data_IF_935794645122
#
_entry.id   IF_935794645122
#
_cell.length_a   1.000
_cell.length_b   1.000
_cell.length_c   1.000
_cell.angle_alpha   90.00
_cell.angle_beta   90.00
_cell.angle_gamma   90.00
#
_symmetry.space_group_name_H-M   'P 1'
#
loop_
_entity.id
_entity.type
_entity.pdbx_description
1 polymer ?
#
# COMPACT_ATOMS: atom_id res chain seq x y z
N UNK A 1 13.37 -10.52 -0.02
CA UNK A 1 13.60 -10.27 1.39
C UNK A 1 14.77 -11.16 2.09
N UNK A 2 15.11 -11.82 1.94
CA UNK A 2 16.27 -12.60 2.55
C UNK A 2 17.86 -11.43 2.78
N UNK A 3 17.78 -10.69 1.69
CA UNK A 3 19.13 -10.00 1.30
C UNK A 3 18.86 -8.36 1.72
N UNK A 4 17.40 -8.02 2.34
CA UNK A 4 17.38 -6.83 3.69
C UNK A 4 17.78 -7.40 4.58
N UNK A 5 18.71 -6.40 5.77
CA UNK A 5 18.95 -6.24 6.50
C UNK A 5 18.00 -5.42 7.76
N UNK A 6 18.40 -6.31 8.88
CA UNK A 6 17.49 -5.55 10.27
C UNK A 6 17.52 -4.42 9.79
N UNK A 7 16.17 -3.57 9.65
CA UNK A 7 15.87 -1.91 10.01
C UNK A 7 16.05 -1.03 8.56
N UNK A 8 16.86 -2.51 7.62
CA UNK A 8 16.54 -2.04 6.17
C UNK A 8 15.33 -1.66 5.80
N UNK A 9 15.16 -0.24 5.10
CA UNK A 9 14.02 0.03 4.59
C UNK A 9 14.03 -0.39 2.69
N UNK A 10 12.61 -0.87 2.52
CA UNK A 10 12.16 -1.52 1.16
C UNK A 10 10.99 -0.55 0.44
N UNK A 11 10.94 -0.05 -0.56
CA UNK A 11 9.92 -0.17 -1.84
C UNK A 11 10.05 -0.65 -2.55
N UNK A 12 8.68 -1.40 -2.72
CA UNK A 12 8.75 -2.30 -3.99
C UNK A 12 7.34 -1.98 -4.81
N UNK A 13 6.99 -2.05 -6.23
CA UNK A 13 5.92 -2.25 -6.78
C UNK A 13 5.31 -3.37 -7.39
N UNK A 14 4.00 -3.75 -7.02
CA UNK A 14 3.92 -4.92 -7.73
C UNK A 14 2.26 -4.73 -7.69
N UNK A 15 1.92 -5.87 -8.28
CA UNK A 15 0.82 -5.66 -9.35
C UNK A 15 -0.42 -6.29 -7.88
N UNK A 16 -1.50 -5.96 -8.17
CA UNK A 16 -2.95 -5.92 -7.26
C UNK A 16 -3.03 -7.56 -7.07
N UNK A 17 -2.95 -8.58 -7.64
CA UNK A 17 -3.02 -9.99 -7.62
C UNK A 17 -1.71 -10.42 -6.52
N UNK A 18 -0.98 -9.51 -6.12
CA UNK A 18 -0.03 -10.06 -4.48
C UNK A 18 -0.46 -9.81 -3.65
N UNK A 19 -1.95 -8.66 -3.74
CA UNK A 19 -2.22 -8.52 -2.56
C UNK A 19 -3.63 -9.20 -2.50
N UNK A 20 -4.13 -10.26 -3.01
CA UNK A 20 -5.44 -10.70 -3.34
C UNK A 20 -5.06 -12.03 -3.61
N UNK A 21 -4.72 -12.24 -4.37
CA UNK A 21 -4.12 -14.05 -4.42
C UNK A 21 -3.67 -14.92 -3.81
N UNK A 22 -4.16 -16.30 -3.67
CA UNK A 22 -4.12 -17.42 -2.23
C UNK A 22 -2.89 -18.09 -2.29
N UNK A 23 -2.83 -18.88 -2.09
CA UNK A 23 -1.72 -19.80 -1.94
C UNK A 23 -0.64 -19.57 -1.85
N UNK A 24 0.69 -19.74 -2.67
CA UNK A 24 1.83 -19.39 -2.38
C UNK A 24 2.23 -18.02 -2.14
N UNK A 25 1.30 -17.39 -2.80
CA UNK A 25 1.40 -15.40 -2.55
C UNK A 25 0.70 -15.23 -1.12
N UNK A 26 0.23 -16.18 -0.67
CA UNK A 26 -0.91 -15.76 0.81
C UNK A 26 0.10 -16.09 1.72
N UNK A 27 1.03 -16.87 1.81
CA UNK A 27 2.09 -17.29 2.63
C UNK A 27 3.03 -16.20 2.70
N UNK A 28 3.52 -15.45 1.23
CA UNK A 28 4.69 -14.71 1.01
C UNK A 28 3.99 -13.57 1.72
N UNK A 29 2.70 -12.91 1.93
CA UNK A 29 2.02 -11.88 2.59
C UNK A 29 2.15 -12.30 4.01
N UNK A 30 1.52 -13.30 4.87
CA UNK A 30 2.05 -14.09 5.77
C UNK A 30 3.63 -13.66 6.34
N UNK A 31 4.65 -14.28 5.73
CA UNK A 31 5.52 -13.68 6.30
C UNK A 31 6.15 -12.00 6.27
N UNK A 32 5.64 -11.78 5.24
CA UNK A 32 5.83 -10.40 5.15
C UNK A 32 5.25 -9.16 6.42
N UNK A 33 4.13 -9.88 7.12
CA UNK A 33 3.56 -8.98 8.11
C UNK A 33 4.21 -9.68 9.11
N UNK A 34 4.53 -10.80 9.78
CA UNK A 34 5.28 -11.16 10.28
C UNK A 34 7.01 -10.73 10.76
N UNK A 35 7.52 -10.73 9.73
CA UNK A 35 8.95 -10.28 9.75
C UNK A 35 9.15 -8.83 9.41
N UNK A 36 8.24 -8.24 8.89
CA UNK A 36 8.39 -7.29 8.64
C UNK A 36 7.55 -6.46 8.73
N UNK A 37 7.67 -4.73 8.92
CA UNK A 37 6.80 -3.90 9.19
C UNK A 37 6.27 -2.67 7.77
N UNK A 38 4.82 -3.79 7.49
CA UNK A 38 4.67 -2.98 5.98
C UNK A 38 3.69 -1.84 6.95
N UNK A 39 4.15 -0.61 6.41
CA UNK A 39 3.46 0.52 7.47
C UNK A 39 2.68 0.97 6.04
N UNK A 40 3.10 1.66 4.94
CA UNK A 40 2.68 2.05 4.09
C UNK A 40 1.96 1.16 2.63
N UNK A 41 0.86 1.43 1.78
CA UNK A 41 0.81 1.11 0.48
C UNK A 41 0.04 2.60 -0.31
N UNK A 42 0.81 2.62 -1.17
CA UNK A 42 0.34 3.38 -1.99
C UNK A 42 -0.17 2.21 -3.30
N UNK A 43 -1.46 2.74 -3.79
CA UNK A 43 -2.35 2.30 -4.61
C UNK A 43 -1.91 2.87 -5.61
N UNK A 44 -1.88 2.97 -6.75
CA UNK A 44 -1.48 3.31 -8.43
C UNK A 44 -2.50 2.92 -9.48
N UNK A 45 -2.99 3.79 -10.11
CA UNK A 45 -4.47 3.66 -10.98
C UNK A 45 -3.41 3.09 -12.47
N UNK A 46 -4.70 2.47 -13.35
CA UNK A 46 -4.16 1.86 -14.93
C UNK A 46 -3.28 3.21 -15.62
N UNK A 47 -2.65 2.98 -16.72
CA UNK A 47 -2.49 3.81 -17.66
C UNK A 47 -0.53 4.25 -17.27
N UNK A 48 -0.22 4.18 -15.70
CA UNK A 48 1.10 5.08 -15.48
C UNK A 48 2.16 3.79 -16.28
N UNK A 49 2.09 2.52 -16.23
CA UNK A 49 3.32 1.81 -16.49
C UNK A 49 3.10 1.59 -18.85
N UNK A 50 3.91 0.25 -19.11
CA UNK A 50 3.77 0.44 -20.16
C UNK A 50 2.64 -1.29 -20.37
N UNK A 51 2.17 -2.06 -19.42
CA UNK A 51 1.31 -2.68 -19.35
C UNK A 51 0.11 -1.80 -19.08
N UNK A 52 -0.47 -1.69 -20.12
CA UNK A 52 -1.92 -0.92 -20.23
C UNK A 52 -2.99 -1.68 -19.21
N UNK A 53 -3.52 -1.52 -18.56
CA UNK A 53 -4.81 -2.05 -17.15
C UNK A 53 -4.24 -2.56 -16.51
N UNK A 54 -2.84 -2.63 -16.02
CA UNK A 54 -2.77 -3.28 -14.72
C UNK A 54 -2.74 -2.16 -13.84
N UNK A 55 -3.50 -2.63 -12.45
CA UNK A 55 -3.30 -1.61 -11.30
C UNK A 55 -2.21 -2.37 -10.48
N UNK A 56 -1.73 -1.15 -9.72
CA UNK A 56 -0.12 -1.49 -9.04
C UNK A 56 -0.22 -0.86 -7.76
N UNK A 57 0.79 -1.51 -6.68
CA UNK A 57 0.88 -1.02 -5.84
C UNK A 57 1.96 -0.54 -5.53
N UNK A 58 2.62 0.29 -4.44
CA UNK A 58 3.98 0.18 -4.19
C UNK A 58 3.87 -0.17 -2.55
N UNK A 59 4.45 -0.80 -1.85
CA UNK A 59 4.64 -1.24 -0.91
C UNK A 59 5.94 -0.30 -0.43
N UNK A 60 5.61 -0.29 1.30
CA UNK A 60 6.80 0.45 1.95
C UNK A 60 7.01 -0.48 3.16
N UNK A 61 7.86 -1.35 3.35
CA UNK A 61 8.25 -1.91 4.40
C UNK A 61 9.97 -1.87 5.57
N UNK A 62 9.85 -2.16 6.48
CA UNK A 62 10.79 -2.32 7.52
C UNK A 62 11.42 -3.76 8.20
N UNK A 63 12.47 -3.81 7.96
CA UNK A 63 12.51 -5.27 8.30
C UNK A 63 13.28 -5.49 9.78
N UNK A 64 12.39 -6.16 11.00
CA UNK A 64 12.98 -6.19 12.28
C UNK A 64 11.70 -6.25 13.38
N UNK A 65 10.47 -6.12 12.73
CA UNK A 65 9.47 -6.01 13.27
C UNK A 65 8.43 -6.24 12.86
N UNK A 66 7.40 -7.15 13.72
CA UNK A 66 6.02 -7.14 12.95
C UNK A 66 5.42 -5.89 12.07
N UNK A 67 4.17 -6.05 11.48
CA UNK A 67 3.24 -5.29 11.06
C UNK A 67 2.56 -4.93 12.10
N UNK A 68 2.13 -3.65 12.39
CA UNK A 68 1.10 -2.95 13.20
C UNK A 68 -0.15 -2.86 12.76
N UNK A 69 0.40 -1.40 12.05
CA UNK A 69 -1.08 -0.57 11.01
C UNK A 69 -0.59 -0.46 9.88
N UNK A 70 -1.54 -0.64 8.92
CA UNK A 70 -1.10 -0.06 7.78
C UNK A 70 -1.99 0.96 7.18
N UNK A 71 -1.28 2.04 6.33
CA UNK A 71 -1.39 3.15 5.90
C UNK A 71 -1.25 2.99 4.48
N UNK A 72 -3.33 3.27 3.99
CA UNK A 72 -3.19 2.86 2.56
C UNK A 72 -3.11 4.13 2.05
N UNK A 73 -2.94 4.71 1.00
CA UNK A 73 -3.20 5.88 -0.21
C UNK A 73 -3.57 5.52 -1.32
N UNK A 74 -5.06 6.01 -1.50
CA UNK A 74 -5.53 5.93 -2.54
C UNK A 74 -4.79 6.74 -3.33
N UNK A 75 -4.54 6.40 -4.81
CA UNK A 75 -4.49 7.56 -5.79
C UNK A 75 -5.06 7.32 -7.01
N UNK A 76 -6.14 6.22 -6.81
CA UNK A 76 -7.04 5.50 -7.96
C UNK A 76 -8.47 6.22 -8.12
N UNK A 77 -8.93 6.41 -7.06
CA UNK A 77 -10.47 7.17 -7.16
C UNK A 77 -10.32 8.96 -8.21
N UNK A 78 -11.04 8.76 -9.34
CA UNK A 78 -11.05 9.88 -10.04
C UNK A 78 -9.81 10.27 -10.75
N UNK A 79 -9.12 9.50 -11.00
CA UNK A 79 -7.65 9.54 -11.44
C UNK A 79 -7.28 9.05 -12.98
N UNK A 80 -7.17 9.88 -14.06
CA UNK A 80 -7.38 8.99 -15.76
C UNK A 80 -5.78 9.41 -15.59
N UNK A 81 -4.89 8.19 -16.31
CA UNK A 81 -3.63 8.55 -16.63
C UNK A 81 -3.44 7.88 -17.67
N UNK A 82 -2.90 8.19 -18.74
CA UNK A 82 -1.87 8.07 -20.18
C UNK A 82 -0.70 8.47 -20.40
N UNK A 83 0.21 7.06 -20.81
CA UNK A 83 1.83 7.67 -20.73
C UNK A 83 1.70 8.67 -21.99
N UNK A 84 1.44 8.41 -23.00
CA UNK A 84 1.61 9.33 -24.16
C UNK A 84 0.86 10.85 -23.90
N UNK A 85 -0.93 10.94 -23.70
CA UNK A 85 -1.13 12.11 -23.37
C UNK A 85 -1.61 12.80 -22.19
N UNK A 86 -1.56 11.88 -20.62
CA UNK A 86 -1.33 12.27 -19.40
C UNK A 86 -1.08 11.46 -18.40
N UNK A 87 0.13 11.52 -18.68
CA UNK A 87 1.40 11.26 -17.76
C UNK A 87 1.04 11.58 -16.37
N UNK A 88 1.45 10.84 -15.40
CA UNK A 88 1.67 10.78 -14.20
C UNK A 88 2.94 11.89 -13.54
N UNK A 89 2.63 12.58 -13.03
CA UNK A 89 3.68 13.42 -12.93
C UNK A 89 4.43 13.43 -11.16
N UNK A 90 5.11 14.08 -10.84
CA UNK A 90 5.65 14.29 -9.51
C UNK A 90 5.08 14.80 -8.45
N UNK A 91 4.16 15.83 -8.96
CA UNK A 91 2.92 16.76 -8.49
C UNK A 91 2.24 15.93 -8.43
N UNK A 92 1.43 15.05 -8.65
CA UNK A 92 0.61 14.40 -8.46
C UNK A 92 0.68 13.63 -7.21
N UNK A 93 1.63 13.23 -6.54
CA UNK A 93 1.77 12.55 -5.59
C UNK A 93 2.39 13.44 -4.38
N UNK A 94 1.92 14.79 -4.19
CA UNK A 94 2.71 15.77 -3.60
C UNK A 94 2.08 15.53 -2.21
N UNK A 95 0.21 15.93 -1.93
CA UNK A 95 -0.22 15.28 -1.08
C UNK A 95 0.29 13.62 -0.27
N UNK A 96 0.59 12.84 -0.47
CA UNK A 96 1.47 11.68 -0.56
C UNK A 96 2.53 11.88 0.38
N UNK A 97 3.17 12.53 -0.42
CA UNK A 97 4.57 13.34 0.08
C UNK A 97 4.51 14.16 1.49
N UNK A 98 3.70 15.15 1.62
CA UNK A 98 3.10 15.54 2.72
C UNK A 98 2.76 14.72 3.80
N UNK A 99 1.95 14.07 3.35
CA UNK A 99 1.23 13.33 4.56
C UNK A 99 1.80 11.84 4.84
N UNK A 100 2.96 11.56 4.13
CA UNK A 100 3.68 10.25 4.63
C UNK A 100 4.57 10.51 5.83
N UNK A 101 5.18 11.04 6.27
CA UNK A 101 5.51 11.56 7.62
C UNK A 101 7.00 11.01 7.95
N UNK A 102 7.87 10.76 6.82
CA UNK A 102 9.07 9.95 7.00
C UNK A 102 9.20 9.51 8.55
N UNK A 103 9.91 8.69 9.05
CA UNK A 103 10.36 7.90 10.54
C UNK A 103 8.90 8.42 11.46
N UNK A 104 7.99 8.99 11.33
CA UNK A 104 7.07 9.45 12.13
C UNK A 104 5.40 8.68 11.93
N UNK A 105 5.14 7.43 11.65
CA UNK A 105 4.01 7.46 11.22
C UNK A 105 3.09 7.56 12.00
N UNK A 106 3.57 7.79 13.57
CA UNK A 106 2.49 8.32 14.51
C UNK A 106 1.83 9.62 14.22
N UNK A 107 2.82 10.41 13.78
CA UNK A 107 2.37 11.86 13.16
C UNK A 107 1.10 12.11 12.30
N UNK A 108 1.18 10.50 11.05
CA UNK A 108 -0.09 10.74 10.19
C UNK A 108 -1.32 10.73 10.29
N UNK A 109 -2.37 11.32 9.84
CA UNK A 109 -3.50 11.49 10.06
C UNK A 109 -4.67 11.06 8.46
N UNK A 110 -5.45 10.49 8.82
CA UNK A 110 -6.41 10.21 7.82
C UNK A 110 -7.19 10.94 7.27
N UNK A 111 -7.24 11.01 6.34
CA UNK A 111 -8.17 11.91 5.27
C UNK A 111 -9.72 11.42 5.05
N UNK A 112 -9.46 9.96 5.17
CA UNK A 112 -10.58 9.59 4.76
C UNK A 112 -11.49 9.51 5.88
N UNK A 113 -12.72 9.53 5.57
CA UNK A 113 -13.68 9.40 6.88
C UNK A 113 -15.07 8.73 6.01
N UNK A 114 -16.25 8.19 6.96
CA UNK A 114 -17.65 8.35 6.37
C UNK A 114 -18.34 9.86 5.73
N UNK A 115 -17.52 11.21 6.46
CA UNK A 115 -18.18 11.78 6.00
C UNK A 115 -17.38 12.47 4.91
N UNK A 116 -16.16 11.77 4.84
CA UNK A 116 -15.23 12.34 3.34
C UNK A 116 -14.78 11.08 2.89
N UNK A 117 -15.74 10.83 2.16
CA UNK A 117 -15.38 9.61 1.46
C UNK A 117 -13.97 9.31 0.32
N UNK A 118 -14.06 11.27 -0.56
CA UNK A 118 -13.17 11.22 -1.10
C UNK A 118 -11.52 11.84 -0.91
N UNK A 119 -11.26 10.86 0.86
CA UNK A 119 -10.28 11.43 1.70
C UNK A 119 -9.47 10.02 1.10
N UNK A 120 -8.16 10.07 0.60
CA UNK A 120 -7.29 9.15 0.16
C UNK A 120 -6.30 8.49 0.79
N UNK A 121 -5.78 9.08 2.10
CA UNK A 121 -5.21 8.18 3.75
C UNK A 121 -6.33 7.83 4.24
N UNK A 122 -5.75 6.21 4.61
CA UNK A 122 -7.14 5.73 5.53
C UNK A 122 -5.91 4.67 6.09
N UNK A 123 -5.86 4.68 7.57
CA UNK A 123 -5.03 3.95 8.32
C UNK A 123 -6.17 2.56 8.41
N UNK A 124 -5.71 1.30 8.63
CA UNK A 124 -6.04 -0.01 8.77
C UNK A 124 -5.59 -0.56 10.09
N UNK A 125 -6.09 -0.92 11.44
CA UNK A 125 -5.10 -1.51 12.74
C UNK A 125 -5.01 -3.04 12.53
N UNK A 126 -4.40 -3.22 13.37
CA UNK A 126 -4.15 -4.72 13.09
C UNK A 126 -5.10 -5.63 13.14
N UNK A 127 -5.98 -5.33 13.93
CA UNK A 127 -6.94 -5.89 14.31
C UNK A 127 -8.36 -5.86 13.32
N UNK A 128 -8.50 -4.99 12.46
CA UNK A 128 -9.26 -4.89 11.11
C UNK A 128 -8.34 -5.76 10.06
N UNK A 129 -6.85 -6.03 9.95
CA UNK A 129 -6.38 -6.95 8.97
C UNK A 129 -6.50 -8.03 9.69
N UNK A 130 -5.87 -8.84 10.70
CA UNK A 130 -6.49 -9.57 11.11
C UNK A 130 -7.89 -9.79 10.58
N UNK A 131 -8.99 -9.83 11.03
CA UNK A 131 -10.32 -9.71 10.88
C UNK A 131 -10.38 -9.85 9.10
N UNK A 132 -9.91 -9.08 8.20
CA UNK A 132 -9.85 -8.97 7.10
C UNK A 132 -9.40 -10.10 6.05
N UNK A 133 -8.32 -10.60 6.94
CA UNK A 133 -7.57 -11.91 6.44
C UNK A 133 -8.13 -13.07 6.42
N UNK A 134 -8.88 -13.54 7.81
CA UNK A 134 -9.65 -14.58 8.37
C UNK A 134 -10.96 -14.38 7.19
N UNK A 135 -11.63 -13.61 7.23
CA UNK A 135 -12.71 -13.79 6.79
C UNK A 135 -12.88 -13.85 4.77
N UNK A 136 -11.91 -13.14 4.52
CA UNK A 136 -11.57 -13.68 3.03
C UNK A 136 -10.34 -14.18 2.74
N UNK A 137 -10.13 -15.32 3.55
CA UNK A 137 -9.30 -15.84 2.79
C UNK A 137 -7.46 -15.53 2.51
N UNK A 138 -7.21 -14.72 3.06
CA UNK A 138 -5.71 -13.97 3.10
C UNK A 138 -5.33 -12.83 2.06
N UNK A 139 -6.59 -12.12 1.63
CA UNK A 139 -6.86 -11.42 1.41
C UNK A 139 -6.58 -9.99 1.84
N UNK A 140 -5.32 -9.09 1.65
CA UNK A 140 -4.76 -8.40 2.38
C UNK A 140 -5.77 -7.19 2.18
N UNK A 141 -6.21 -6.66 1.09
CA UNK A 141 -6.79 -5.64 1.34
C UNK A 141 -7.98 -5.83 -0.10
N UNK A 142 -9.48 -5.94 0.36
CA UNK A 142 -10.44 -5.95 -1.04
C UNK A 142 -11.11 -4.75 -1.09
#
# INVERSE_FOLDING_TARGET
MSIVKTGGRVAIVLPDNVLTDGGATAKVREKLLKDFNLHTILRLPTGIFYAGGVKTNVLFFEKGKPTEDIWVYDYRTGVKHTMATKPMTRENLNEFVECYCTGHTQDRKETYSTENPNGRWRKFSKEEIDEAYEKNTGVLIA
#
